data_IF_357997978908
#
_entry.id   IF_357997978908
#
_cell.length_a   1.000
_cell.length_b   1.000
_cell.length_c   1.000
_cell.angle_alpha   90.00
_cell.angle_beta   90.00
_cell.angle_gamma   90.00
#
_symmetry.space_group_name_H-M   'P 1'
#
loop_
_entity.id
_entity.type
_entity.pdbx_description
1 polymer ?
#
# COMPACT_ATOMS: atom_id res chain seq x y z
N UNK A 1 -4.28 -49.09 -68.61
CA UNK A 1 -4.82 -47.93 -68.87
C UNK A 1 -4.31 -47.02 -67.35
N UNK A 2 -3.41 -46.40 -67.19
CA UNK A 2 -2.95 -45.29 -66.19
C UNK A 2 -4.03 -44.36 -66.21
N UNK A 3 -5.11 -44.23 -64.87
CA UNK A 3 -5.57 -42.86 -64.80
C UNK A 3 -5.26 -41.81 -64.02
N UNK A 4 -4.97 -40.84 -64.48
CA UNK A 4 -4.26 -39.39 -63.87
C UNK A 4 -5.09 -39.20 -62.70
N UNK A 5 -4.23 -38.62 -61.63
CA UNK A 5 -5.54 -38.33 -59.97
C UNK A 5 -5.53 -37.07 -60.85
N UNK A 6 -6.88 -36.68 -60.02
CA UNK A 6 -7.39 -35.51 -60.37
C UNK A 6 -6.92 -33.96 -59.77
N UNK A 7 -7.14 -33.15 -60.79
CA UNK A 7 -6.61 -31.60 -59.95
C UNK A 7 -7.18 -31.14 -58.69
N UNK A 8 -6.57 -31.41 -57.54
CA UNK A 8 -6.79 -30.49 -56.84
C UNK A 8 -7.48 -29.11 -56.68
N UNK A 9 -8.56 -28.43 -56.20
CA UNK A 9 -9.38 -27.38 -56.76
C UNK A 9 -8.74 -26.04 -55.34
N UNK A 10 -8.05 -25.53 -56.36
CA UNK A 10 -7.35 -24.63 -55.07
C UNK A 10 -8.33 -23.88 -54.22
N UNK A 11 -8.07 -23.82 -53.07
CA UNK A 11 -9.07 -23.03 -52.24
C UNK A 11 -8.97 -21.79 -52.28
N UNK A 12 -10.30 -20.94 -52.21
CA UNK A 12 -9.92 -19.66 -52.61
C UNK A 12 -9.31 -18.93 -51.08
N UNK A 13 -8.32 -17.97 -51.05
CA UNK A 13 -7.82 -17.52 -50.47
C UNK A 13 -8.58 -16.35 -49.57
N UNK A 14 -8.60 -16.34 -48.20
CA UNK A 14 -9.48 -15.64 -47.31
C UNK A 14 -8.89 -14.31 -47.72
N UNK A 15 -10.49 -13.48 -47.92
CA UNK A 15 -9.84 -11.84 -48.50
C UNK A 15 -9.92 -11.32 -47.07
N UNK A 16 -8.67 -10.92 -46.93
CA UNK A 16 -8.63 -10.15 -45.23
C UNK A 16 -9.22 -8.57 -45.19
N UNK A 17 -10.33 -9.57 -44.15
CA UNK A 17 -11.82 -8.22 -43.93
C UNK A 17 -10.63 -7.47 -42.84
N UNK A 18 -10.38 -6.36 -43.91
CA UNK A 18 -10.03 -4.88 -43.03
C UNK A 18 -10.78 -4.45 -41.87
N UNK A 19 -10.17 -5.08 -40.50
CA UNK A 19 -10.77 -4.43 -39.15
C UNK A 19 -10.66 -2.67 -39.66
N UNK A 20 -12.03 -2.04 -38.88
CA UNK A 20 -12.29 -0.99 -38.81
C UNK A 20 -10.83 -0.48 -38.23
N UNK A 21 -10.36 0.77 -38.56
CA UNK A 21 -9.18 1.23 -37.47
C UNK A 21 -9.64 1.88 -36.03
N UNK A 22 -9.77 1.26 -35.22
CA UNK A 22 -10.11 1.26 -34.17
C UNK A 22 -9.45 3.23 -34.05
N UNK A 23 -10.78 3.98 -33.95
CA UNK A 23 -10.30 5.37 -33.82
C UNK A 23 -9.89 5.12 -31.99
N UNK A 24 -8.59 6.20 -32.22
CA UNK A 24 -7.90 6.62 -31.05
C UNK A 24 -9.00 7.44 -30.34
N UNK A 25 -9.71 6.77 -29.05
CA UNK A 25 -10.98 7.92 -28.26
C UNK A 25 -9.75 8.49 -27.16
N UNK A 26 -9.34 9.80 -28.06
CA UNK A 26 -8.76 11.19 -27.08
C UNK A 26 -9.63 10.56 -25.61
N UNK A 27 -8.44 10.14 -24.64
CA UNK A 27 -8.65 9.76 -23.38
C UNK A 27 -9.19 11.55 -22.74
N UNK A 28 -9.92 12.12 -22.97
CA UNK A 28 -10.75 12.76 -22.28
C UNK A 28 -10.05 13.35 -21.23
N UNK A 29 -9.13 14.39 -20.78
CA UNK A 29 -8.51 14.58 -20.14
C UNK A 29 -9.32 15.34 -18.96
N UNK A 30 -9.21 14.05 -18.02
CA UNK A 30 -9.68 14.99 -16.79
C UNK A 30 -8.70 15.76 -15.85
N UNK A 31 -9.32 16.91 -15.42
CA UNK A 31 -8.38 17.75 -14.73
C UNK A 31 -7.71 17.16 -13.58
N UNK A 32 -6.49 17.51 -13.41
CA UNK A 32 -6.04 17.11 -11.91
C UNK A 32 -6.68 17.19 -11.31
N UNK A 33 -7.16 16.96 -10.09
CA UNK A 33 -7.46 17.55 -8.84
C UNK A 33 -6.47 18.57 -8.49
N UNK A 34 -7.15 19.89 -7.16
CA UNK A 34 -5.59 20.18 -7.24
C UNK A 34 -4.78 19.72 -6.12
N UNK A 35 -4.14 19.86 -6.13
CA UNK A 35 -2.79 19.15 -5.14
C UNK A 35 -3.44 19.46 -3.70
N UNK A 36 -4.04 18.67 -2.92
CA UNK A 36 -4.42 18.99 -1.59
C UNK A 36 -3.23 19.63 -1.10
N UNK A 37 -3.66 21.24 -0.26
CA UNK A 37 -2.39 22.43 -0.10
C UNK A 37 -2.20 21.41 1.32
N UNK A 38 -1.02 21.34 1.79
CA UNK A 38 -0.34 21.19 2.85
C UNK A 38 -0.95 22.06 4.18
N UNK A 39 -0.95 21.86 5.10
CA UNK A 39 -2.03 22.50 6.37
C UNK A 39 -0.95 23.76 6.35
N UNK A 40 -1.03 24.90 7.07
CA UNK A 40 -0.11 26.15 6.45
C UNK A 40 0.56 25.65 7.61
N UNK A 41 0.63 25.22 9.06
CA UNK A 41 1.70 24.58 9.63
C UNK A 41 2.67 23.86 8.88
N UNK A 42 2.27 23.16 8.33
CA UNK A 42 2.86 22.11 7.12
C UNK A 42 4.33 22.29 6.68
N UNK A 43 5.74 22.83 7.18
CA UNK A 43 6.85 22.74 6.47
C UNK A 43 7.50 21.03 6.07
N UNK A 44 7.99 20.75 5.07
CA UNK A 44 8.37 19.92 4.96
C UNK A 44 9.89 19.64 5.22
N UNK A 45 10.59 20.80 5.26
CA UNK A 45 11.48 21.20 5.39
C UNK A 45 12.18 21.29 7.05
N UNK A 46 11.50 21.27 7.97
CA UNK A 46 11.35 21.19 9.31
C UNK A 46 10.86 20.27 9.81
N UNK A 47 9.85 19.29 9.33
CA UNK A 47 9.62 18.39 9.84
C UNK A 47 10.39 17.07 9.98
N UNK A 48 11.36 17.35 8.81
CA UNK A 48 12.40 15.62 8.63
C UNK A 48 13.84 16.36 8.36
N UNK A 49 14.33 17.99 8.70
CA UNK A 49 15.54 17.82 8.18
C UNK A 49 16.24 16.98 9.62
N UNK A 50 17.03 16.22 8.97
CA UNK A 50 18.40 15.77 10.01
C UNK A 50 19.07 17.03 10.93
N UNK A 51 18.97 18.23 10.40
CA UNK A 51 19.92 18.84 10.56
C UNK A 51 19.54 19.59 12.07
N UNK A 52 18.52 19.40 12.64
CA UNK A 52 18.16 19.67 13.73
C UNK A 52 18.52 18.92 15.29
N UNK A 53 19.20 17.70 15.52
CA UNK A 53 19.29 16.95 16.07
C UNK A 53 19.98 16.09 16.02
N UNK A 54 21.25 15.85 17.00
CA UNK A 54 22.09 14.07 17.46
C UNK A 54 21.89 13.23 17.28
N UNK A 55 20.17 13.23 17.64
CA UNK A 55 19.42 11.78 17.30
C UNK A 55 18.51 12.31 16.94
N UNK A 56 17.74 11.36 15.48
CA UNK A 56 16.75 11.39 14.73
C UNK A 56 15.54 10.18 15.88
N UNK A 57 14.71 11.18 16.11
CA UNK A 57 13.90 10.35 17.06
C UNK A 57 12.72 10.73 16.68
N UNK A 58 11.56 10.69 15.81
CA UNK A 58 10.51 11.47 15.36
C UNK A 58 9.22 11.05 16.18
N UNK A 59 8.41 12.23 16.50
CA UNK A 59 7.74 12.31 17.33
C UNK A 59 6.68 11.16 16.76
N UNK A 60 5.99 9.83 17.51
CA UNK A 60 5.36 8.70 17.22
C UNK A 60 4.34 9.56 17.46
N UNK A 61 3.31 8.98 15.85
CA UNK A 61 1.85 9.58 15.65
C UNK A 61 0.78 9.04 16.89
N UNK A 62 1.21 8.18 17.71
CA UNK A 62 0.62 8.01 18.86
C UNK A 62 0.80 8.83 20.33
N UNK A 63 2.02 9.27 20.39
CA UNK A 63 2.09 9.91 21.50
C UNK A 63 1.66 11.67 21.09
N UNK A 64 1.79 11.70 19.66
CA UNK A 64 1.19 13.20 19.48
C UNK A 64 -0.69 13.40 19.80
N UNK A 65 -0.83 11.61 19.77
CA UNK A 65 -2.31 11.89 20.72
C UNK A 65 -2.57 11.70 21.72
N UNK A 66 -1.46 11.76 22.38
CA UNK A 66 -1.43 11.34 24.03
C UNK A 66 -1.36 9.51 24.00
N UNK A 67 -1.79 8.82 23.20
CA UNK A 67 -1.82 7.26 23.86
C UNK A 67 -0.94 6.61 24.97
N UNK A 68 -1.27 6.05 25.32
CA UNK A 68 -0.65 5.44 25.93
C UNK A 68 0.40 3.90 25.94
N UNK A 69 1.36 3.64 26.16
CA UNK A 69 2.12 2.45 25.59
C UNK A 69 1.76 1.51 26.23
N UNK A 70 1.84 -0.28 25.04
CA UNK A 70 1.80 -1.07 26.06
C UNK A 70 2.86 -2.16 25.28
N UNK A 71 2.98 -3.04 26.13
CA UNK A 71 3.46 -4.26 25.20
C UNK A 71 3.41 -4.81 24.43
N UNK A 72 3.78 -4.97 23.13
CA UNK A 72 3.32 -5.98 22.03
C UNK A 72 2.82 -7.17 22.47
N UNK A 73 1.81 -7.44 21.63
CA UNK A 73 1.33 -9.39 21.71
C UNK A 73 2.64 -9.99 21.77
N UNK A 74 3.68 -9.75 20.57
CA UNK A 74 4.68 -10.30 20.87
C UNK A 74 5.83 -10.25 21.66
N UNK A 75 6.39 -9.88 22.61
CA UNK A 75 6.83 -9.97 23.70
C UNK A 75 6.50 -10.11 24.95
N UNK A 76 5.39 -10.31 24.94
CA UNK A 76 4.90 -11.64 26.15
C UNK A 76 5.09 -12.87 26.12
N UNK A 77 5.84 -13.65 24.87
CA UNK A 77 5.81 -15.08 24.43
C UNK A 77 4.58 -15.23 23.53
N UNK A 78 4.64 -16.71 23.62
CA UNK A 78 3.27 -17.00 22.61
C UNK A 78 3.76 -18.70 22.16
N UNK A 79 2.92 -19.15 21.14
CA UNK A 79 2.72 -19.85 19.87
C UNK A 79 3.64 -19.41 18.57
N UNK A 80 3.63 -18.50 18.41
CA UNK A 80 3.85 -17.74 17.30
C UNK A 80 5.71 -17.36 17.69
N UNK A 81 6.50 -17.19 18.92
CA UNK A 81 8.07 -17.54 19.25
C UNK A 81 8.31 -18.19 18.57
N UNK A 82 8.02 -19.85 18.72
CA UNK A 82 8.78 -20.82 18.00
C UNK A 82 8.62 -20.83 16.71
N UNK A 83 8.15 -19.65 16.03
CA UNK A 83 8.49 -19.19 14.18
C UNK A 83 9.59 -18.01 14.27
N UNK A 84 9.90 -17.50 15.00
CA UNK A 84 10.75 -16.18 14.81
C UNK A 84 9.92 -15.18 15.20
N UNK A 85 8.88 -15.03 15.70
CA UNK A 85 8.25 -13.78 15.71
C UNK A 85 8.14 -13.15 16.91
N UNK A 86 8.94 -12.15 17.74
CA UNK A 86 8.75 -11.23 18.60
C UNK A 86 10.46 -11.37 19.36
N UNK A 87 11.38 -12.32 18.87
CA UNK A 87 12.51 -12.46 19.34
C UNK A 87 13.42 -11.97 18.85
N UNK A 88 13.43 -10.45 18.13
CA UNK A 88 14.16 -9.09 18.04
C UNK A 88 12.98 -7.80 17.46
N UNK A 89 13.38 -7.09 17.94
CA UNK A 89 12.46 -5.89 17.79
C UNK A 89 13.32 -4.46 17.51
N UNK A 90 12.92 -3.68 16.67
CA UNK A 90 13.69 -2.77 16.02
C UNK A 90 13.80 -1.53 17.62
N UNK A 91 14.63 -1.04 17.60
CA UNK A 91 14.72 0.50 18.70
C UNK A 91 14.49 1.65 17.63
N UNK A 92 13.64 2.49 18.80
CA UNK A 92 12.71 3.33 18.30
C UNK A 92 13.95 4.49 17.38
N UNK A 93 15.43 3.91 18.02
CA UNK A 93 16.71 5.02 17.44
C UNK A 93 17.33 4.42 16.61
N UNK A 94 17.12 3.34 16.22
CA UNK A 94 17.45 2.82 14.98
C UNK A 94 17.25 3.38 13.48
N UNK A 95 18.10 3.72 13.12
CA UNK A 95 18.26 4.94 11.86
C UNK A 95 19.43 4.30 11.16
N UNK A 96 19.23 4.42 9.44
CA UNK A 96 19.94 4.20 8.13
C UNK A 96 19.94 5.42 7.59
N UNK A 97 21.35 5.59 7.00
CA UNK A 97 21.99 6.51 6.00
C UNK A 97 21.17 6.49 5.04
N UNK A 98 20.94 7.73 4.34
CA UNK A 98 20.03 7.98 3.45
C UNK A 98 21.18 7.88 2.29
N UNK A 99 22.31 8.29 2.69
CA UNK A 99 23.93 8.07 1.87
C UNK A 99 24.58 7.65 2.59
N UNK A 100 25.01 6.07 2.00
CA UNK A 100 25.77 5.13 2.69
C UNK A 100 27.52 5.91 2.38
N UNK A 101 27.64 6.60 0.77
CA UNK A 101 28.81 6.39 0.64
C UNK A 101 29.43 7.83 1.26
N UNK A 102 30.33 7.76 2.13
CA UNK A 102 31.50 8.84 2.37
C UNK A 102 32.35 8.74 1.54
N UNK A 103 32.50 10.05 0.70
CA UNK A 103 32.92 10.54 -0.42
C UNK A 103 34.52 11.76 0.48
N UNK A 104 35.50 11.33 1.18
CA UNK A 104 36.34 12.04 1.50
C UNK A 104 36.95 12.40 0.09
N UNK A 105 37.06 13.69 -0.11
CA UNK A 105 37.93 14.22 -1.13
C UNK A 105 39.48 14.82 -0.56
N UNK A 106 40.92 13.95 -0.86
CA UNK A 106 42.03 14.32 -0.18
C UNK A 106 42.29 15.70 -1.27
N UNK A 107 42.26 16.87 -0.04
CA UNK A 107 42.44 17.97 -0.61
C UNK A 107 41.39 19.26 -0.56
N UNK A 108 40.72 19.13 0.20
CA UNK A 108 39.27 20.11 0.34
C UNK A 108 39.25 20.49 1.83
N UNK A 109 39.58 21.36 2.28
CA UNK A 109 39.20 22.27 3.80
C UNK A 109 37.84 21.26 4.37
N UNK A 110 37.68 21.23 5.37
CA UNK A 110 36.84 20.79 6.36
C UNK A 110 35.21 20.86 5.82
N UNK A 111 35.10 21.51 5.03
CA UNK A 111 33.62 21.93 5.15
C UNK A 111 32.72 22.16 3.13
N UNK A 112 33.17 20.45 3.03
CA UNK A 112 32.25 19.58 1.86
C UNK A 112 30.95 19.13 2.90
N UNK A 113 29.81 20.00 3.33
CA UNK A 113 28.36 20.11 3.19
C UNK A 113 27.69 18.64 3.28
N UNK A 114 28.30 17.69 4.09
CA UNK A 114 28.05 16.22 4.54
C UNK A 114 26.42 16.35 5.55
N UNK A 115 25.46 16.62 4.93
CA UNK A 115 24.20 16.30 5.62
C UNK A 115 23.78 14.61 6.17
N UNK A 116 24.12 14.41 7.15
CA UNK A 116 24.24 13.16 7.32
C UNK A 116 22.46 13.17 7.46
N UNK A 117 21.80 12.65 6.53
CA UNK A 117 20.20 12.28 6.45
C UNK A 117 20.19 11.36 6.75
N UNK A 118 19.14 10.85 7.43
CA UNK A 118 18.56 9.62 8.35
C UNK A 118 17.02 9.18 8.26
N UNK A 119 17.11 8.36 7.95
CA UNK A 119 15.68 7.41 7.56
C UNK A 119 15.65 6.58 9.15
N UNK A 120 14.46 6.32 9.67
CA UNK A 120 14.41 5.43 11.10
C UNK A 120 13.77 4.25 10.08
N UNK A 121 14.55 3.05 11.11
CA UNK A 121 14.01 1.70 10.51
C UNK A 121 12.90 1.17 10.61
N UNK A 122 11.93 0.52 10.13
CA UNK A 122 10.36 0.40 10.12
C UNK A 122 10.69 -1.16 10.81
N UNK A 123 9.87 -2.02 11.69
CA UNK A 123 10.13 -3.30 12.25
C UNK A 123 9.54 -3.46 12.74
N UNK A 124 9.07 -4.33 13.72
CA UNK A 124 8.45 -4.73 15.12
C UNK A 124 8.78 -3.95 16.22
N UNK A 125 8.11 -3.46 17.12
CA UNK A 125 8.44 -2.81 18.14
C UNK A 125 8.14 -3.92 19.85
N UNK A 126 8.95 -3.67 20.59
CA UNK A 126 8.56 -4.31 21.70
C UNK A 126 7.16 -3.43 22.33
N UNK A 127 7.29 -1.79 22.12
CA UNK A 127 5.64 -1.48 22.56
C UNK A 127 4.77 -0.96 21.29
N UNK A 128 3.66 -0.91 21.97
CA UNK A 128 2.54 -0.61 20.49
C UNK A 128 1.49 0.09 21.15
N UNK A 129 0.55 1.21 20.64
CA UNK A 129 -0.52 2.22 21.37
C UNK A 129 -1.23 1.86 21.61
N UNK A 130 -1.84 0.70 20.08
CA UNK A 130 -3.21 0.55 20.02
C UNK A 130 -3.31 -0.54 20.72
N UNK A 131 -4.35 -1.34 21.71
CA UNK A 131 -4.82 -2.59 21.92
C UNK A 131 -5.39 -3.40 20.49
N UNK A 132 -4.85 -4.09 20.02
CA UNK A 132 -5.31 -4.94 19.16
C UNK A 132 -6.76 -5.70 19.03
N UNK A 133 -7.02 -5.72 19.97
CA UNK A 133 -8.65 -6.50 20.45
C UNK A 133 -9.20 -5.29 19.76
N UNK A 134 -9.11 -4.31 20.13
CA UNK A 134 -10.36 -3.09 19.91
C UNK A 134 -9.76 -2.22 18.44
N UNK A 135 -8.78 -2.77 18.14
CA UNK A 135 -8.38 -2.06 16.77
C UNK A 135 -9.54 -2.65 15.72
N UNK A 136 -10.19 -1.26 15.16
CA UNK A 136 -10.76 -1.68 13.54
C UNK A 136 -10.07 -1.52 12.13
N UNK A 137 -9.79 -2.12 11.62
CA UNK A 137 -8.51 -1.80 10.74
C UNK A 137 -9.43 -2.08 9.17
N UNK A 138 -8.96 -1.17 8.42
CA UNK A 138 -9.46 -1.30 6.79
C UNK A 138 -8.21 -0.91 6.08
N UNK A 139 -8.67 -1.95 5.13
CA UNK A 139 -7.64 -1.61 3.95
C UNK A 139 -8.62 -1.13 2.54
N UNK A 140 -7.70 -0.07 2.38
CA UNK A 140 -8.30 0.16 0.54
C UNK A 140 -7.02 0.11 -0.31
N UNK A 141 -7.41 -0.32 -1.13
CA UNK A 141 -6.93 -0.51 -2.79
C UNK A 141 -7.31 0.82 -3.59
N UNK A 142 -6.08 1.75 -4.10
CA UNK A 142 -6.89 3.37 -4.88
C UNK A 142 -5.62 3.04 -6.00
N UNK A 143 -6.10 3.91 -7.20
CA UNK A 143 -5.62 3.90 -8.23
C UNK A 143 -5.63 3.08 -9.45
N UNK A 144 -3.90 2.80 -9.90
CA UNK A 144 -3.71 1.88 -11.49
C UNK A 144 -3.74 0.62 -10.51
N UNK A 145 -3.86 -0.42 -10.62
CA UNK A 145 -3.66 -1.56 -10.79
C UNK A 145 -2.33 -2.20 -10.99
N UNK A 146 -1.23 -2.68 -9.80
CA UNK A 146 0.04 -3.13 -10.32
C UNK A 146 0.27 -4.54 -9.75
N UNK A 147 1.01 -5.40 -10.27
CA UNK A 147 1.32 -6.49 -9.43
C UNK A 147 1.52 -6.49 -8.42
N UNK A 148 0.98 -7.82 -7.52
CA UNK A 148 1.36 -7.59 -5.46
C UNK A 148 0.05 -7.08 -4.82
N UNK A 149 -0.40 -6.51 -5.13
CA UNK A 149 -1.44 -6.06 -4.61
C UNK A 149 -2.60 -6.71 -3.91
N UNK A 150 -2.28 -8.35 -4.13
CA UNK A 150 -3.15 -8.77 -3.60
C UNK A 150 -2.24 -9.86 -2.15
N UNK A 151 -1.22 -9.54 -2.12
CA UNK A 151 0.25 -10.15 -1.70
C UNK A 151 -0.03 -9.12 -0.27
N UNK A 152 0.19 -7.41 -1.09
CA UNK A 152 0.17 -7.18 0.11
C UNK A 152 -1.11 -6.75 1.21
N UNK A 153 -2.26 -7.43 0.36
CA UNK A 153 -3.93 -7.31 1.47
C UNK A 153 -3.62 -8.84 2.17
N UNK A 154 -3.39 -9.85 1.29
CA UNK A 154 -2.87 -10.93 1.86
C UNK A 154 -2.03 -10.74 3.58
N UNK A 155 -0.93 -10.28 3.35
CA UNK A 155 0.18 -9.83 4.42
C UNK A 155 0.23 -9.10 5.56
N UNK A 156 -1.19 -8.24 4.83
CA UNK A 156 -1.05 -7.05 6.19
C UNK A 156 -2.36 -8.00 6.67
N UNK A 157 -3.71 -8.74 6.79
CA UNK A 157 -4.78 -9.27 7.01
C UNK A 157 -4.17 -10.33 8.14
N UNK A 158 -3.37 -11.37 7.49
CA UNK A 158 -2.58 -12.26 8.41
C UNK A 158 -1.56 -11.57 9.43
N UNK A 159 -1.18 -10.36 9.18
CA UNK A 159 -0.54 -9.85 10.38
C UNK A 159 -1.50 -9.13 11.51
N UNK A 160 -2.59 -8.81 10.81
CA UNK A 160 -3.07 -8.01 11.63
C UNK A 160 -4.04 -9.16 12.45
N UNK A 161 -4.22 -10.02 12.09
CA UNK A 161 -4.66 -11.21 13.20
C UNK A 161 -3.82 -11.82 13.62
N UNK A 162 -2.37 -11.88 13.52
CA UNK A 162 -1.48 -12.61 14.19
C UNK A 162 -1.25 -11.56 15.53
N UNK A 163 -1.94 -10.43 15.15
CA UNK A 163 -1.13 -9.42 16.18
C UNK A 163 -2.78 -9.62 17.75
N UNK A 164 -3.81 -10.21 16.83
CA UNK A 164 -4.85 -10.71 17.74
C UNK A 164 -6.16 -9.14 17.10
N UNK A 165 -6.01 -8.76 16.11
CA UNK A 165 -6.90 -7.91 15.21
C UNK A 165 -8.73 -8.81 15.29
N UNK A 166 -10.03 -8.65 15.51
CA UNK A 166 -10.56 -9.04 14.87
C UNK A 166 -11.60 -8.57 13.63
N UNK A 167 -11.88 -7.24 13.97
CA UNK A 167 -12.23 -6.72 12.70
C UNK A 167 -11.61 -5.66 11.99
N UNK A 168 -11.51 -6.67 10.83
CA UNK A 168 -10.15 -6.49 9.56
C UNK A 168 -11.66 -5.81 8.49
N UNK A 169 -11.38 -4.92 7.80
CA UNK A 169 -12.53 -4.98 6.67
C UNK A 169 -11.32 -4.35 5.56
N UNK A 170 -11.77 -4.93 4.40
CA UNK A 170 -11.67 -3.97 3.12
C UNK A 170 -12.53 -3.57 2.00
N UNK A 171 -12.36 -2.10 2.09
CA UNK A 171 -13.10 -1.50 1.34
C UNK A 171 -12.86 -1.47 -0.16
N UNK A 172 -14.29 -1.71 -1.04
CA UNK A 172 -14.56 -1.79 -2.09
C UNK A 172 -14.03 -0.47 -3.01
N UNK A 173 -13.57 -0.89 -3.98
CA UNK A 173 -13.29 -0.01 -5.23
C UNK A 173 -12.91 1.45 -5.19
N UNK A 174 -11.84 1.24 -4.03
CA UNK A 174 -11.11 2.55 -3.29
C UNK A 174 -11.67 3.55 -2.50
N UNK A 175 -11.46 5.09 -2.85
CA UNK A 175 -12.70 5.73 -1.89
C UNK A 175 -14.15 5.76 -2.30
N UNK A 176 -14.53 5.57 -3.46
CA UNK A 176 -15.50 5.04 -3.55
C UNK A 176 -16.71 4.20 -2.67
N UNK A 177 -15.85 3.41 -1.78
CA UNK A 177 -16.30 2.25 -0.97
C UNK A 177 -17.19 3.03 0.39
N UNK A 178 -16.32 4.22 0.59
CA UNK A 178 -16.55 4.31 1.61
C UNK A 178 -17.87 5.19 1.81
N UNK A 179 -18.35 5.45 0.43
CA UNK A 179 -19.71 6.19 0.11
C UNK A 179 -20.74 5.65 0.17
N UNK A 180 -20.62 4.47 0.10
CA UNK A 180 -21.85 3.14 -0.28
C UNK A 180 -22.99 3.21 0.73
N UNK A 181 -23.40 3.94 1.67
CA UNK A 181 -24.16 3.89 2.67
C UNK A 181 -25.08 5.03 2.27
N UNK A 182 -24.73 6.11 1.96
CA UNK A 182 -25.59 7.53 1.48
C UNK A 182 -26.67 7.66 0.46
N UNK A 183 -26.16 6.97 -0.34
CA UNK A 183 -26.56 6.85 -1.73
C UNK A 183 -27.86 6.28 -1.84
N UNK A 184 -29.07 6.44 -1.81
CA UNK A 184 -30.61 5.61 -2.01
C UNK A 184 -30.40 4.26 -2.87
N UNK A 185 -29.79 4.31 -3.72
CA UNK A 185 -28.66 2.88 -4.44
C UNK A 185 -27.78 2.03 -4.17
N UNK A 186 -27.85 1.70 -2.77
CA UNK A 186 -26.53 1.36 -2.26
C UNK A 186 -26.37 -0.15 -3.18
N UNK A 187 -25.69 -0.47 -3.73
CA UNK A 187 -25.29 -1.64 -4.60
C UNK A 187 -24.73 -2.45 -3.84
N UNK A 188 -25.42 -3.34 -2.70
CA UNK A 188 -24.80 -4.49 -1.94
C UNK A 188 -23.16 -5.14 -2.11
N UNK A 189 -22.61 -4.90 -3.98
CA UNK A 189 -21.76 -5.41 -4.30
C UNK A 189 -20.54 -3.97 -3.67
N UNK A 190 -21.17 -3.14 -3.13
CA UNK A 190 -20.01 -1.71 -3.02
C UNK A 190 -19.56 -1.84 -1.61
N UNK A 191 -20.41 -2.68 -0.12
CA UNK A 191 -20.51 -3.03 1.06
C UNK A 191 -18.92 -3.16 1.62
N UNK A 192 -18.27 -2.44 2.57
CA UNK A 192 -16.98 -3.44 3.55
C UNK A 192 -17.38 -4.78 3.14
N UNK A 193 -16.57 -5.49 2.92
CA UNK A 193 -15.58 -7.09 2.80
C UNK A 193 -14.91 -7.38 4.39
N UNK A 194 -15.69 -8.34 5.23
CA UNK A 194 -14.76 -8.65 6.42
C UNK A 194 -13.45 -9.35 5.48
N UNK A 195 -12.43 -8.87 5.90
CA UNK A 195 -11.00 -9.91 5.50
C UNK A 195 -10.70 -11.01 6.87
N UNK A 196 -10.46 -12.22 6.54
CA UNK A 196 -9.91 -12.76 7.39
C UNK A 196 -8.98 -13.65 6.43
N UNK A 197 -7.82 -14.64 7.28
CA UNK A 197 -6.73 -14.92 6.95
C UNK A 197 -7.18 -16.23 6.17
N UNK A 198 -8.03 -16.90 6.01
CA UNK A 198 -8.55 -18.13 5.35
C UNK A 198 -9.35 -17.24 3.81
N UNK A 199 -9.96 -16.06 4.19
CA UNK A 199 -10.33 -15.72 2.90
C UNK A 199 -9.22 -15.30 1.97
N UNK A 200 -8.39 -14.67 2.61
CA UNK A 200 -7.47 -13.96 1.64
C UNK A 200 -6.14 -15.16 1.41
N UNK A 201 -6.54 -16.23 1.67
CA UNK A 201 -5.60 -17.20 1.28
C UNK A 201 -5.82 -17.71 -0.27
N UNK A 202 -4.54 -17.80 -0.98
CA UNK A 202 -4.01 -18.10 -2.33
C UNK A 202 -4.42 -16.67 -3.50
N UNK A 203 -5.05 -15.67 -2.45
CA UNK A 203 -4.82 -14.77 -3.61
C UNK A 203 -3.76 -13.73 -4.01
N UNK A 204 -2.79 -14.07 -3.37
CA UNK A 204 -1.39 -13.85 -4.03
C UNK A 204 -1.17 -14.36 -5.33
N UNK A 205 -1.76 -15.77 -5.90
CA UNK A 205 -1.43 -16.61 -7.03
C UNK A 205 -2.19 -15.38 -8.06
N UNK A 206 -3.20 -14.38 -7.85
CA UNK A 206 -4.30 -14.08 -8.85
C UNK A 206 -3.67 -12.72 -8.99
N UNK A 207 -3.70 -12.04 -10.26
CA UNK A 207 -3.13 -10.90 -10.50
C UNK A 207 -4.46 -9.59 -10.43
N UNK A 208 -4.41 -8.27 -10.55
CA UNK A 208 -5.00 -7.24 -9.60
C UNK A 208 -5.34 -7.32 -8.21
N UNK A 209 -6.73 -6.93 -7.87
CA UNK A 209 -7.03 -6.73 -6.51
C UNK A 209 -7.87 -7.28 -6.01
N UNK A 210 -8.44 -7.97 -4.75
CA UNK A 210 -9.65 -8.61 -4.61
C UNK A 210 -10.70 -7.29 -4.09
N UNK A 211 -10.48 -6.19 -3.53
CA UNK A 211 -11.32 -5.41 -2.95
C UNK A 211 -11.36 -4.49 -4.60
N UNK A 212 -10.62 -4.64 -5.57
CA UNK A 212 -10.66 -3.65 -6.75
C UNK A 212 -10.15 -2.38 -6.61
N UNK A 213 -10.07 -1.52 -7.49
CA UNK A 213 -9.58 -0.22 -7.19
C UNK A 213 -10.33 0.74 -8.37
N UNK A 214 -10.26 1.67 -7.62
CA UNK A 214 -10.99 2.87 -8.19
C UNK A 214 -10.06 4.45 -8.75
N UNK A 215 -10.04 5.38 -9.50
CA UNK A 215 -9.60 6.33 -10.08
C UNK A 215 -10.86 7.46 -9.38
N UNK A 216 -10.30 8.47 -9.07
CA UNK A 216 -10.92 9.84 -8.52
C UNK A 216 -10.85 10.39 -6.83
N UNK A 217 -10.31 11.37 -6.62
CA UNK A 217 -10.21 11.96 -5.49
C UNK A 217 -11.33 11.24 -4.38
N UNK A 218 -10.64 11.16 -2.76
CA UNK A 218 -11.56 11.24 -1.95
C UNK A 218 -11.73 12.21 -1.35
N UNK A 219 -13.67 12.43 -0.80
CA UNK A 219 -13.24 13.65 -0.19
C UNK A 219 -13.34 13.50 1.46
N UNK A 220 -11.96 14.29 1.88
CA UNK A 220 -11.79 13.75 3.22
C UNK A 220 -13.05 13.64 4.49
N UNK A 221 -13.55 14.94 4.76
CA UNK A 221 -14.44 14.81 5.72
C UNK A 221 -15.48 13.42 5.49
N UNK A 222 -16.09 13.08 4.59
CA UNK A 222 -16.86 12.37 4.44
C UNK A 222 -16.09 10.74 4.67
N UNK A 223 -15.37 10.93 4.69
CA UNK A 223 -14.06 9.55 4.81
C UNK A 223 -13.72 9.62 6.22
N UNK A 224 -13.98 10.62 6.93
CA UNK A 224 -13.45 10.53 8.24
C UNK A 224 -14.56 10.73 9.37
N UNK A 225 -15.96 11.04 8.74
CA UNK A 225 -16.98 11.07 9.27
C UNK A 225 -17.07 9.81 10.06
#
# INVERSE_FOLDING_TARGET
ALRMPARVRAVPTARAIASPRCARVARRRVPRPPRATPRPDYDPKTLFSPAVMSDFVPTHVGEMYGLEKRPSPFAEGGSLWEFGLGQRFIDNRDSVSLNPLRTSYVGASEDTAFSDERAVRAGAREEIYYDPKRVKAAIVTCGGLCPGLNDVIRSITTTLEDYGCEEILGIKYGFRGFFGDEAADANPLEAPMKLTSEMVEDIQITGGSILGSSRGGGDMPAIVQ
#
